data_IF_086387549064
#
_entry.id   IF_086387549064
#
_cell.length_a   1.000
_cell.length_b   1.000
_cell.length_c   1.000
_cell.angle_alpha   90.00
_cell.angle_beta   90.00
_cell.angle_gamma   90.00
#
_symmetry.space_group_name_H-M   'P 1'
#
loop_
_entity.id
_entity.type
_entity.pdbx_description
1 polymer ?
#
# COMPACT_ATOMS: atom_id res chain seq x y z
N UNK A 1 32.67 4.91 19.47
CA UNK A 1 32.51 5.73 18.87
C UNK A 1 30.88 5.78 19.40
N UNK A 2 30.08 6.86 19.36
CA UNK A 2 28.67 6.71 19.63
C UNK A 2 28.09 7.46 18.74
N UNK A 3 26.91 6.74 18.09
CA UNK A 3 26.24 7.10 16.58
C UNK A 3 25.34 7.82 17.30
N UNK A 4 24.95 8.74 16.37
CA UNK A 4 23.71 9.10 16.65
C UNK A 4 23.68 10.30 15.56
N UNK A 5 21.85 10.52 15.11
CA UNK A 5 21.63 11.17 14.16
C UNK A 5 21.01 12.58 14.90
N UNK A 6 21.48 13.55 13.72
CA UNK A 6 20.96 14.90 13.81
C UNK A 6 19.81 15.35 12.85
N UNK A 7 18.42 15.35 13.45
CA UNK A 7 17.08 15.39 12.22
C UNK A 7 16.39 14.10 11.75
N UNK A 8 16.10 13.87 10.78
CA UNK A 8 15.56 12.60 10.09
C UNK A 8 16.83 12.09 9.42
N UNK A 9 16.51 10.62 9.56
CA UNK A 9 16.95 9.65 9.00
C UNK A 9 16.64 9.51 8.05
N UNK A 10 18.05 9.20 7.18
CA UNK A 10 17.94 8.99 5.71
C UNK A 10 18.05 7.27 5.33
N UNK A 11 17.79 6.92 3.83
CA UNK A 11 17.78 5.66 3.77
C UNK A 11 19.42 4.87 3.93
N UNK A 12 20.05 6.10 3.57
CA UNK A 12 21.56 5.87 3.67
C UNK A 12 22.10 5.57 4.71
N UNK A 13 21.73 6.16 5.57
CA UNK A 13 21.74 5.93 6.98
C UNK A 13 21.47 4.73 7.56
N UNK A 14 20.80 4.56 7.60
CA UNK A 14 19.84 3.16 7.85
C UNK A 14 20.72 1.93 6.99
N UNK A 15 20.87 1.88 5.53
CA UNK A 15 21.66 1.12 5.49
C UNK A 15 23.15 0.84 6.05
N UNK A 16 23.32 2.09 6.04
CA UNK A 16 24.89 2.47 6.89
C UNK A 16 25.05 1.22 8.47
N UNK A 17 23.61 1.74 9.36
CA UNK A 17 23.69 1.17 10.45
C UNK A 17 23.77 -0.18 10.81
N UNK A 18 22.60 -0.92 9.43
CA UNK A 18 22.41 -2.11 9.06
C UNK A 18 24.32 -2.90 9.16
N UNK A 19 24.94 -2.17 7.89
CA UNK A 19 25.62 -2.89 7.69
C UNK A 19 26.95 -2.88 8.83
N UNK A 20 26.85 -1.96 9.81
CA UNK A 20 27.82 -1.77 11.06
C UNK A 20 27.03 -2.89 11.90
N UNK A 21 25.93 -3.10 12.10
CA UNK A 21 25.63 -4.16 13.26
C UNK A 21 24.75 -3.11 14.34
N UNK A 22 24.54 -1.95 14.09
CA UNK A 22 23.73 -1.14 15.06
C UNK A 22 22.53 -1.16 15.18
N UNK A 23 22.19 -1.47 16.42
CA UNK A 23 20.78 -1.51 16.24
C UNK A 23 19.78 -0.55 17.11
N UNK A 24 20.40 0.45 17.76
CA UNK A 24 19.84 1.19 18.62
C UNK A 24 20.67 2.48 18.42
N UNK A 25 19.85 3.32 17.35
CA UNK A 25 20.45 4.78 17.18
C UNK A 25 20.07 6.27 17.95
N UNK A 26 20.54 6.81 18.58
CA UNK A 26 19.62 7.59 19.34
C UNK A 26 19.56 9.21 18.22
N UNK A 27 18.33 9.49 17.95
CA UNK A 27 18.33 11.25 17.33
C UNK A 27 18.24 12.31 18.58
N UNK A 28 18.72 13.20 18.01
CA UNK A 28 19.47 14.50 19.05
C UNK A 28 19.05 15.61 18.37
N UNK A 29 18.62 16.12 19.67
CA UNK A 29 18.31 17.86 19.35
C UNK A 29 19.78 18.73 19.08
N UNK A 30 19.52 20.04 18.57
CA UNK A 30 20.65 20.80 18.27
C UNK A 30 21.41 21.15 19.53
N UNK A 31 20.53 20.92 20.59
CA UNK A 31 21.69 21.19 21.94
C UNK A 31 22.38 19.78 22.46
N UNK A 32 21.77 18.32 21.82
CA UNK A 32 22.26 17.14 22.24
C UNK A 32 21.66 16.39 22.82
N UNK A 33 20.33 16.79 23.12
CA UNK A 33 19.29 16.19 24.17
C UNK A 33 19.01 14.82 23.01
N UNK A 34 18.71 13.29 23.51
CA UNK A 34 17.97 12.35 23.29
C UNK A 34 16.57 12.60 23.00
N UNK A 35 16.01 12.86 21.49
CA UNK A 35 14.87 13.04 21.04
C UNK A 35 14.16 12.03 21.18
N UNK A 36 14.57 10.53 20.65
CA UNK A 36 14.36 9.74 19.82
C UNK A 36 14.78 8.40 19.70
N UNK A 37 14.56 7.53 19.85
CA UNK A 37 15.66 6.42 19.37
C UNK A 37 15.01 5.58 18.21
N UNK A 38 15.83 5.17 17.20
CA UNK A 38 15.51 4.66 16.07
C UNK A 38 16.25 2.81 16.48
N UNK A 39 15.22 1.94 16.40
CA UNK A 39 15.62 0.69 16.97
C UNK A 39 15.46 -0.18 15.96
N UNK A 40 16.06 -0.59 14.93
CA UNK A 40 16.38 -1.86 14.04
C UNK A 40 16.20 -3.00 14.43
N UNK A 41 16.12 -3.53 15.76
CA UNK A 41 15.96 -4.53 16.39
C UNK A 41 14.41 -4.91 15.96
N UNK A 42 13.31 -3.91 16.30
CA UNK A 42 11.86 -4.15 16.13
C UNK A 42 11.64 -3.02 14.64
N UNK A 43 11.91 -2.17 14.02
CA UNK A 43 11.77 -1.85 12.85
C UNK A 43 12.54 -2.08 11.56
N UNK A 44 12.18 -2.61 10.95
CA UNK A 44 13.14 -2.86 9.37
C UNK A 44 13.38 -1.61 8.71
N UNK A 45 12.47 -0.87 9.15
CA UNK A 45 12.78 0.83 8.27
C UNK A 45 12.37 1.99 9.47
N UNK A 46 12.84 3.21 9.10
CA UNK A 46 12.02 4.61 9.10
C UNK A 46 11.73 5.27 7.94
N UNK A 47 10.72 5.19 7.30
CA UNK A 47 10.09 5.86 6.50
C UNK A 47 9.39 6.62 6.53
N UNK A 48 9.92 7.93 5.99
CA UNK A 48 9.08 9.10 6.26
C UNK A 48 7.82 9.54 5.11
N UNK A 49 6.77 8.63 5.25
CA UNK A 49 5.52 8.65 4.71
C UNK A 49 4.53 8.73 5.16
N UNK A 50 3.36 8.93 5.02
CA UNK A 50 2.35 9.18 5.90
C UNK A 50 1.21 7.84 5.13
N UNK A 51 0.41 7.02 5.60
CA UNK A 51 -0.12 6.29 4.86
C UNK A 51 -1.72 5.98 5.13
N UNK A 52 -2.62 6.00 4.01
CA UNK A 52 -4.27 5.96 3.95
C UNK A 52 -4.42 4.42 3.40
N UNK A 53 -4.90 3.68 4.16
CA UNK A 53 -5.69 2.61 3.71
C UNK A 53 -7.28 2.51 3.72
N UNK A 54 -7.54 2.29 2.18
CA UNK A 54 -9.20 2.72 1.65
C UNK A 54 -10.17 1.08 2.09
N UNK A 55 -10.54 1.14 2.99
CA UNK A 55 -11.81 0.71 3.63
C UNK A 55 -12.97 0.37 3.57
N UNK A 56 -13.73 1.39 2.75
CA UNK A 56 -14.87 1.85 2.59
C UNK A 56 -15.70 1.49 2.00
N UNK A 57 -15.29 0.07 1.27
CA UNK A 57 -16.07 -0.93 0.09
C UNK A 57 -17.18 -1.92 1.05
N UNK A 58 -18.58 -2.24 0.35
CA UNK A 58 -19.28 -3.01 0.94
C UNK A 58 -18.64 -4.71 0.69
N UNK A 59 -17.53 -4.80 0.22
CA UNK A 59 -16.96 -6.24 -0.52
C UNK A 59 -18.24 -6.80 -0.77
N UNK A 60 -18.64 -6.86 -1.92
CA UNK A 60 -19.82 -7.65 -2.14
C UNK A 60 -19.84 -8.94 -2.49
N UNK A 61 -18.70 -9.05 -3.32
CA UNK A 61 -18.46 -10.41 -3.60
C UNK A 61 -17.84 -11.29 -2.81
N UNK A 62 -17.55 -11.33 -1.80
CA UNK A 62 -17.29 -11.97 -0.33
C UNK A 62 -18.70 -12.10 0.18
N UNK A 63 -19.89 -11.94 0.25
CA UNK A 63 -20.96 -12.05 0.66
C UNK A 63 -21.23 -13.98 0.45
N UNK A 64 -21.65 -14.57 1.66
CA UNK A 64 -21.59 -14.29 2.80
C UNK A 64 -21.55 -13.62 3.65
N UNK A 65 -20.02 -13.42 3.48
CA UNK A 65 -18.83 -13.48 5.17
C UNK A 65 -18.64 -11.67 5.39
N UNK A 66 -19.33 -10.82 4.31
CA UNK A 66 -18.95 -9.37 4.11
C UNK A 66 -20.80 -8.80 4.73
N UNK A 67 -21.60 -9.74 5.39
CA UNK A 67 -23.03 -9.21 5.30
C UNK A 67 -23.04 -8.35 6.69
N UNK A 68 -22.20 -8.91 7.72
CA UNK A 68 -21.70 -8.26 9.11
C UNK A 68 -20.66 -8.22 9.54
N UNK A 69 -19.69 -8.16 9.16
CA UNK A 69 -18.62 -8.00 9.14
C UNK A 69 -17.36 -7.34 7.72
N UNK A 70 -17.06 -5.85 7.95
CA UNK A 70 -16.77 -5.38 6.90
C UNK A 70 -15.68 -6.18 6.60
N UNK A 71 -14.94 -6.17 5.24
CA UNK A 71 -13.93 -7.20 4.80
C UNK A 71 -12.94 -6.73 5.18
N UNK A 72 -11.96 -5.29 5.56
CA UNK A 72 -10.86 -5.35 6.39
C UNK A 72 -10.67 -6.17 7.36
N UNK A 73 -11.62 -6.36 7.83
CA UNK A 73 -11.92 -7.33 9.50
C UNK A 73 -12.07 -8.43 9.54
N UNK A 74 -11.91 -9.26 8.01
CA UNK A 74 -12.24 -10.56 7.83
C UNK A 74 -11.16 -11.59 8.39
N UNK A 75 -10.55 -12.12 8.93
CA UNK A 75 -9.79 -12.82 9.52
C UNK A 75 -9.25 -13.89 8.48
N UNK A 76 -7.66 -13.62 8.20
CA UNK A 76 -7.06 -14.66 8.12
C UNK A 76 -6.24 -15.35 8.96
N UNK A 77 -6.12 -16.13 9.03
CA UNK A 77 -5.70 -17.25 10.42
C UNK A 77 -6.56 -16.29 11.31
N UNK A 78 -5.35 -15.99 12.25
CA UNK A 78 -6.03 -15.34 13.71
C UNK A 78 -5.99 -13.84 13.59
N UNK A 79 -5.79 -12.89 12.51
CA UNK A 79 -5.87 -11.73 12.55
C UNK A 79 -6.56 -11.54 11.34
N UNK A 80 -7.12 -9.69 11.63
CA UNK A 80 -7.55 -9.42 10.70
C UNK A 80 -6.78 -8.79 9.37
N UNK A 81 -7.67 -9.08 8.25
CA UNK A 81 -6.26 -8.46 7.06
C UNK A 81 -5.99 -7.55 7.09
N UNK A 82 -6.63 -5.96 7.54
CA UNK A 82 -6.34 -4.77 7.59
C UNK A 82 -4.97 -4.44 8.84
N UNK A 83 -4.63 -5.41 9.51
CA UNK A 83 -3.94 -5.70 10.42
C UNK A 83 -2.83 -5.82 10.32
N UNK A 84 -2.38 -7.54 8.92
CA UNK A 84 -1.55 -7.75 8.37
C UNK A 84 -0.58 -5.82 8.01
N UNK A 85 -1.37 -5.53 6.82
CA UNK A 85 -0.84 -4.19 6.06
C UNK A 85 -0.44 -3.13 7.16
N UNK A 86 -1.45 -2.96 8.60
CA UNK A 86 -0.80 -1.78 9.28
C UNK A 86 0.38 -2.01 10.24
N UNK A 87 0.70 -3.63 10.47
CA UNK A 87 1.92 -3.81 11.32
C UNK A 87 2.95 -3.76 10.28
N UNK A 88 2.63 -4.24 9.31
CA UNK A 88 3.75 -4.13 8.26
C UNK A 88 4.15 -2.72 7.97
N UNK A 89 3.52 -1.71 7.62
CA UNK A 89 3.78 -0.26 8.22
C UNK A 89 4.30 0.04 9.18
N UNK A 90 3.47 -0.06 10.55
CA UNK A 90 5.01 0.19 11.43
C UNK A 90 6.32 -0.06 11.86
N UNK A 91 6.37 -1.57 11.20
CA UNK A 91 7.78 -2.15 10.81
C UNK A 91 8.43 -1.73 9.78
N UNK A 92 7.89 -0.75 9.17
CA UNK A 92 9.04 0.51 8.50
C UNK A 92 9.40 1.27 9.24
N UNK A 93 8.60 1.65 10.21
CA UNK A 93 8.45 3.09 10.76
C UNK A 93 7.52 4.06 10.63
N UNK A 94 6.23 3.86 10.07
CA UNK A 94 5.15 4.88 9.48
C UNK A 94 4.25 5.12 10.93
N UNK A 95 4.59 5.94 11.34
CA UNK A 95 3.81 6.38 12.50
C UNK A 95 2.50 7.50 12.37
N UNK A 96 1.77 7.84 10.97
CA UNK A 96 1.02 7.98 10.89
C UNK A 96 0.26 7.64 9.58
N UNK A 97 -0.88 6.65 10.43
CA UNK A 97 -1.76 6.09 9.62
C UNK A 97 -2.80 6.21 9.55
N UNK A 98 -4.28 6.29 8.73
CA UNK A 98 -4.90 6.88 8.48
C UNK A 98 -6.00 5.56 7.81
N UNK A 99 -6.92 5.16 8.13
CA UNK A 99 -8.07 4.38 7.44
C UNK A 99 -9.88 5.06 7.20
N UNK A 100 -9.85 5.18 5.46
CA UNK A 100 -11.33 5.97 5.32
C UNK A 100 -12.01 4.81 5.15
N UNK A 101 -13.21 4.91 5.83
CA UNK A 101 -14.49 4.37 6.22
C UNK A 101 -15.47 4.31 5.58
N UNK A 102 -16.72 4.01 5.35
CA UNK A 102 -18.16 3.85 4.99
C UNK A 102 -18.70 2.85 5.63
N UNK A 103 -18.68 1.21 4.97
CA UNK A 103 -20.07 0.65 5.60
C UNK A 103 -19.30 -0.27 6.52
N UNK A 104 -20.18 -0.54 7.29
CA UNK A 104 -20.24 -0.72 8.71
C UNK A 104 -18.69 -0.42 9.41
N UNK A 105 -18.72 1.26 9.57
CA UNK A 105 -17.70 1.97 9.90
C UNK A 105 -17.83 1.90 11.21
N UNK A 106 -18.34 2.06 12.50
CA UNK A 106 -18.59 1.12 13.57
C UNK A 106 -17.73 0.16 14.14
N UNK A 107 -17.87 -1.06 13.52
CA UNK A 107 -16.69 -1.93 13.43
C UNK A 107 -15.58 -1.66 13.18
N UNK A 108 -14.76 -1.08 12.16
CA UNK A 108 -13.40 -0.88 11.88
C UNK A 108 -13.17 0.66 13.24
N UNK A 109 -14.15 1.20 13.46
CA UNK A 109 -13.99 2.49 14.85
C UNK A 109 -13.41 1.57 16.30
N UNK A 110 -14.06 0.16 16.38
CA UNK A 110 -14.37 0.07 17.42
C UNK A 110 -12.92 -1.02 17.43
N UNK A 111 -12.42 -1.57 16.24
CA UNK A 111 -11.18 -2.29 16.06
C UNK A 111 -10.03 -1.26 16.25
N UNK A 112 -9.94 -0.11 15.91
CA UNK A 112 -8.61 0.53 15.98
C UNK A 112 -8.96 1.45 17.55
N UNK A 113 -10.37 1.77 18.35
CA UNK A 113 -10.16 1.77 19.28
C UNK A 113 -8.57 2.23 20.41
N UNK A 114 -8.04 1.07 20.04
CA UNK A 114 -6.40 0.92 20.71
C UNK A 114 -5.84 0.66 20.12
N UNK A 115 -4.30 1.61 20.11
CA UNK A 115 -3.17 1.56 18.82
C UNK A 115 -3.26 0.01 18.89
N UNK A 116 -2.74 -0.19 17.39
CA UNK A 116 -1.91 -1.08 17.30
C UNK A 116 -0.35 -1.05 17.25
N UNK A 117 0.39 -1.82 18.08
CA UNK A 117 1.87 -2.13 18.36
C UNK A 117 2.40 -0.44 18.91
N UNK A 118 1.56 0.31 20.07
CA UNK A 118 1.92 1.71 19.65
C UNK A 118 2.07 2.85 19.17
N UNK A 119 1.10 2.43 17.60
CA UNK A 119 0.49 3.45 17.20
C UNK A 119 -0.77 3.06 16.60
N UNK A 120 -1.38 4.82 16.99
CA UNK A 120 -2.95 4.99 16.87
C UNK A 120 -2.93 4.83 15.41
N UNK A 121 -4.10 4.54 14.76
CA UNK A 121 -4.60 4.18 13.56
C UNK A 121 -6.18 5.58 13.66
N UNK A 122 -5.96 6.55 12.62
CA UNK A 122 -7.08 7.36 12.96
C UNK A 122 -8.43 7.09 11.81
N UNK A 123 -9.06 6.54 12.46
CA UNK A 123 -10.25 6.30 11.63
C UNK A 123 -11.03 7.67 10.55
N UNK A 124 -11.20 8.19 9.31
CA UNK A 124 -11.72 8.60 8.53
C UNK A 124 -13.04 8.32 7.94
N UNK A 125 -14.50 9.31 8.14
CA UNK A 125 -15.47 8.96 7.40
C UNK A 125 -15.59 9.56 6.44
N UNK A 126 -15.87 8.28 5.34
CA UNK A 126 -16.02 9.58 4.40
C UNK A 126 -18.14 9.58 4.21
N UNK A 127 -18.20 10.58 3.75
CA UNK A 127 -19.85 10.99 3.63
C UNK A 127 -20.56 10.06 2.77
N UNK A 128 -19.89 9.76 1.43
CA UNK A 128 -20.74 8.69 0.52
C UNK A 128 -19.42 7.76 0.32
N UNK A 129 -19.95 6.96 -0.88
CA UNK A 129 -18.55 5.96 -1.44
C UNK A 129 -18.52 6.81 -2.36
N UNK A 130 -17.24 6.93 -2.48
CA UNK A 130 -16.45 8.39 -3.21
C UNK A 130 -14.84 7.16 -4.00
N UNK A 131 -15.62 5.97 -4.53
CA UNK A 131 -14.59 5.29 -5.24
C UNK A 131 -13.50 4.95 -4.14
N UNK A 132 -12.31 4.40 -5.08
CA UNK A 132 -10.59 4.22 -4.55
C UNK A 132 -9.78 4.81 -4.05
N UNK A 133 -10.29 6.19 -4.21
CA UNK A 133 -9.38 7.28 -3.60
C UNK A 133 -9.38 8.40 -3.36
N UNK A 134 -11.05 8.84 -3.56
CA UNK A 134 -11.95 10.17 -3.48
C UNK A 134 -11.84 10.30 -2.18
N UNK A 135 -12.10 9.46 -1.17
CA UNK A 135 -12.05 9.50 0.32
C UNK A 135 -10.63 10.47 1.21
N UNK A 136 -9.83 10.10 0.15
CA UNK A 136 -8.64 10.64 1.25
C UNK A 136 -8.01 12.29 1.15
N UNK A 137 -9.56 12.64 0.45
CA UNK A 137 -9.91 14.22 0.84
C UNK A 137 -10.66 15.00 1.78
N UNK A 138 -10.73 13.32 2.88
CA UNK A 138 -11.15 13.84 4.24
C UNK A 138 -9.78 13.35 5.26
N UNK A 139 -8.62 13.43 4.95
CA UNK A 139 -7.50 13.18 5.59
C UNK A 139 -6.67 14.52 5.48
N UNK A 140 -6.97 14.78 6.44
CA UNK A 140 -6.04 16.50 6.74
C UNK A 140 -4.77 16.67 7.47
N UNK A 141 -4.21 15.62 8.37
CA UNK A 141 -3.38 15.03 8.53
C UNK A 141 -2.08 14.71 8.01
N UNK A 142 -1.54 15.17 7.20
CA UNK A 142 -0.36 14.42 6.28
C UNK A 142 0.89 15.05 7.12
N UNK A 143 1.62 14.37 7.77
CA UNK A 143 2.81 15.08 7.99
C UNK A 143 4.19 15.19 7.51
N UNK A 144 4.16 13.97 6.28
CA UNK A 144 5.33 13.92 5.74
C UNK A 144 5.22 14.42 4.11
N UNK A 145 5.51 14.83 2.92
CA UNK A 145 5.79 15.02 1.82
C UNK A 145 5.63 13.61 0.56
N UNK A 146 5.32 12.51 1.15
CA UNK A 146 5.28 11.18 0.42
C UNK A 146 3.99 10.65 1.57
N UNK A 147 3.05 9.98 0.01
CA UNK A 147 2.03 9.45 1.09
C UNK A 147 1.77 7.96 0.62
N UNK A 148 1.69 7.32 1.06
CA UNK A 148 1.40 5.47 0.74
C UNK A 148 0.14 5.64 0.84
N UNK A 149 -0.83 5.05 -0.58
CA UNK A 149 -1.92 5.06 -0.40
C UNK A 149 -2.54 3.78 -0.76
N UNK A 150 -3.08 2.66 -0.11
CA UNK A 150 -3.30 1.09 -0.51
C UNK A 150 -5.01 0.77 0.24
N UNK A 151 -5.34 -0.47 -0.88
CA UNK A 151 -6.11 -0.85 -0.57
C UNK A 151 -6.42 -1.85 0.85
N UNK A 152 -7.34 -1.78 1.47
CA UNK A 152 -7.21 -2.22 3.03
C UNK A 152 -7.16 -3.94 3.04
N UNK A 153 -7.50 -4.70 1.97
CA UNK A 153 -8.06 -6.07 1.91
C UNK A 153 -6.89 -6.96 0.19
N UNK A 154 -5.60 -6.33 0.62
CA UNK A 154 -4.32 -7.21 0.31
C UNK A 154 -3.62 -7.71 1.40
N UNK A 155 -3.16 -8.84 0.84
CA UNK A 155 -2.41 -9.67 1.63
C UNK A 155 -1.05 -9.54 0.83
N UNK A 156 -0.16 -9.01 1.39
CA UNK A 156 1.16 -8.87 0.84
C UNK A 156 2.58 -8.60 1.34
N UNK A 157 3.43 -8.88 0.91
CA UNK A 157 4.54 -8.69 1.69
C UNK A 157 6.13 -8.04 1.03
N UNK A 158 4.99 -6.56 0.32
CA UNK A 158 6.23 -5.63 -0.26
C UNK A 158 6.63 -4.96 0.43
N UNK A 159 8.24 -5.05 -0.33
CA UNK A 159 9.29 -4.29 0.51
C UNK A 159 9.10 -2.51 0.06
N UNK A 160 8.71 -1.91 1.09
CA UNK A 160 8.38 -0.47 1.76
C UNK A 160 9.24 0.41 1.54
N UNK A 161 10.61 -0.28 1.71
CA UNK A 161 11.81 0.51 1.26
C UNK A 161 12.06 0.38 0.06
N UNK A 162 12.73 -0.40 -0.59
CA UNK A 162 12.67 -0.41 -1.82
C UNK A 162 11.73 0.04 -2.12
N UNK A 163 10.22 -0.11 -2.19
CA UNK A 163 8.92 0.75 -3.16
C UNK A 163 9.80 2.22 -3.14
N UNK A 164 10.17 2.98 -1.83
CA UNK A 164 10.56 4.34 -1.36
C UNK A 164 11.53 4.78 -1.83
N UNK A 165 12.33 3.77 -2.09
CA UNK A 165 13.70 3.79 -2.57
C UNK A 165 13.70 4.44 -4.17
N UNK A 166 13.04 3.29 -4.66
CA UNK A 166 12.77 3.42 -6.43
C UNK A 166 12.18 4.39 -6.02
N UNK A 167 11.34 4.77 -5.76
CA UNK A 167 9.95 5.97 -6.21
C UNK A 167 10.98 7.74 -6.00
N UNK A 168 12.02 7.96 -5.02
CA UNK A 168 13.33 9.01 -4.80
C UNK A 168 14.19 8.52 -6.06
N UNK A 169 14.70 7.69 -6.44
CA UNK A 169 15.49 7.54 -7.09
C UNK A 169 15.14 7.96 -8.48
N UNK A 170 14.18 7.88 -8.82
CA UNK A 170 13.03 8.21 -9.87
C UNK A 170 12.85 9.86 -9.73
N UNK A 171 12.52 10.22 -9.33
CA UNK A 171 12.03 11.24 -8.54
C UNK A 171 10.67 11.47 -9.26
N UNK A 172 10.18 10.31 -9.07
CA UNK A 172 9.11 10.22 -9.63
C UNK A 172 8.14 11.23 -8.35
N UNK A 173 6.72 11.63 -9.54
CA UNK A 173 5.28 12.24 -8.64
C UNK A 173 4.33 10.73 -8.39
N UNK A 174 3.91 9.68 -9.05
CA UNK A 174 3.42 9.03 -8.73
C UNK A 174 4.37 7.49 -8.97
N UNK A 175 4.00 6.61 -7.94
CA UNK A 175 4.65 4.98 -8.30
C UNK A 175 3.45 4.28 -8.02
N UNK A 176 3.16 3.18 -8.48
CA UNK A 176 2.24 2.30 -8.36
C UNK A 176 3.14 0.84 -8.46
N UNK A 177 2.78 0.32 -7.35
CA UNK A 177 3.16 -1.01 -7.19
C UNK A 177 2.32 -1.98 -8.27
N UNK A 178 3.32 -2.82 -9.05
CA UNK A 178 2.35 -4.19 -9.50
C UNK A 178 3.22 -4.91 -9.41
N UNK A 179 2.36 -6.30 -10.23
CA UNK A 179 2.16 -7.25 -10.11
C UNK A 179 2.65 -8.11 -11.10
N UNK A 180 3.28 -8.72 -11.87
CA UNK A 180 3.56 -9.77 -13.28
C UNK A 180 1.91 -10.26 -13.68
N UNK A 181 1.13 -10.36 -14.46
CA UNK A 181 0.47 -10.80 -14.78
C UNK A 181 0.41 -11.43 -16.13
N UNK A 182 0.41 -12.80 -16.28
CA UNK A 182 0.68 -13.60 -17.41
C UNK A 182 -0.56 -14.79 -18.09
N UNK A 183 -0.84 -13.64 -19.56
CA UNK A 183 -2.31 -14.70 -19.90
C UNK A 183 -1.94 -15.56 -21.14
N UNK A 184 -2.20 -17.15 -21.22
CA UNK A 184 -1.98 -17.92 -22.27
C UNK A 184 -3.05 -18.30 -22.91
N UNK A 185 -2.86 -17.78 -23.99
CA UNK A 185 -3.61 -18.36 -24.95
C UNK A 185 -3.74 -20.14 -25.22
N UNK A 186 -4.78 -20.78 -25.28
CA UNK A 186 -4.08 -22.68 -25.35
C UNK A 186 -4.41 -22.90 -26.87
N UNK A 187 -4.72 -21.90 -27.66
CA UNK A 187 -4.70 -22.14 -29.49
C UNK A 187 -3.98 -21.00 -30.10
N UNK A 188 -3.96 -21.48 -31.57
CA UNK A 188 -3.08 -20.66 -31.95
C UNK A 188 -4.05 -19.13 -32.71
N UNK A 189 -3.52 -17.86 -32.85
CA UNK A 189 -4.02 -16.51 -32.71
C UNK A 189 -3.87 -16.24 -33.89
N UNK A 190 -5.06 -15.80 -34.81
CA UNK A 190 -4.42 -15.34 -36.38
C UNK A 190 -4.34 -13.89 -36.14
N UNK A 191 -3.36 -13.47 -36.95
CA UNK A 191 -3.37 -11.75 -37.47
C UNK A 191 -4.48 -11.83 -38.53
N UNK A 192 -5.48 -10.51 -38.35
CA UNK A 192 -6.25 -10.78 -39.72
C UNK A 192 -6.28 -9.33 -40.02
N UNK A 193 -6.22 -8.95 -41.39
CA UNK A 193 -6.29 -7.77 -42.09
C UNK A 193 -7.94 -8.14 -42.71
N UNK A 194 -8.64 -7.35 -42.55
CA UNK A 194 -10.07 -7.61 -42.35
C UNK A 194 -10.62 -9.52 -42.39
N UNK A 195 -11.01 -9.82 -43.81
CA UNK A 195 -11.45 -11.42 -43.65
C UNK A 195 -9.97 -12.37 -43.53
N UNK A 196 -8.41 -11.54 -44.29
CA UNK A 196 -7.56 -12.22 -44.69
C UNK A 196 -6.84 -12.59 -43.34
N UNK A 197 -6.12 -13.64 -43.60
CA UNK A 197 -4.99 -14.27 -42.20
C UNK A 197 -3.99 -13.93 -42.89
N UNK A 198 -3.01 -12.95 -42.39
CA UNK A 198 -1.76 -12.85 -42.35
C UNK A 198 -0.70 -13.05 -41.85
N UNK A 199 -0.69 -14.22 -40.49
CA UNK A 199 -0.09 -14.66 -39.54
C UNK A 199 -0.88 -15.47 -38.60
N UNK A 200 -0.19 -16.16 -38.16
CA UNK A 200 -0.46 -17.10 -37.36
C UNK A 200 -0.12 -17.06 -35.82
N UNK A 201 0.22 -16.89 -34.75
CA UNK A 201 1.38 -17.20 -33.67
C UNK A 201 0.39 -18.34 -32.70
N UNK A 202 1.35 -19.39 -32.59
CA UNK A 202 0.75 -20.28 -32.09
C UNK A 202 1.01 -20.57 -29.98
N UNK A 203 0.01 -20.81 -29.64
CA UNK A 203 -0.11 -20.57 -27.77
C UNK A 203 0.69 -19.66 -27.69
N UNK A 204 0.08 -18.14 -27.62
CA UNK A 204 0.92 -17.13 -27.34
C UNK A 204 0.79 -16.82 -26.05
N UNK A 205 1.91 -16.19 -25.41
CA UNK A 205 1.75 -15.96 -23.69
C UNK A 205 2.15 -14.42 -23.65
N UNK A 206 1.15 -13.52 -22.93
CA UNK A 206 1.33 -12.22 -23.32
C UNK A 206 1.40 -11.79 -21.31
N UNK A 207 2.38 -11.06 -21.52
CA UNK A 207 2.89 -11.04 -19.99
C UNK A 207 2.72 -9.74 -19.85
N UNK A 208 1.56 -9.00 -18.80
CA UNK A 208 1.17 -7.60 -18.69
C UNK A 208 1.91 -7.58 -16.63
N UNK A 209 1.80 -6.08 -16.47
CA UNK A 209 1.66 -6.04 -15.37
C UNK A 209 0.20 -5.14 -14.69
N UNK A 210 -0.05 -5.73 -13.66
CA UNK A 210 -1.75 -5.48 -13.62
C UNK A 210 -1.04 -4.11 -11.97
N UNK A 211 -2.38 -3.52 -11.88
CA UNK A 211 -2.09 -2.55 -10.91
C UNK A 211 -2.46 -3.22 -9.86
N UNK A 212 -1.43 -2.87 -8.44
CA UNK A 212 -2.22 -3.97 -7.13
C UNK A 212 -2.30 -2.98 -5.89
N UNK A 213 -2.90 -1.81 -6.20
CA UNK A 213 -3.33 -1.24 -5.47
C UNK A 213 -3.16 -0.47 -4.32
N UNK A 214 -1.44 -0.59 -4.44
CA UNK A 214 -0.74 0.56 -3.74
C UNK A 214 0.32 1.33 -4.54
N UNK A 215 -0.13 2.40 -3.90
CA UNK A 215 0.55 3.86 -4.66
C UNK A 215 1.67 4.38 -3.51
N UNK A 216 2.58 4.82 -4.02
CA UNK A 216 3.90 6.10 -3.50
C UNK A 216 3.29 7.41 -4.22
N UNK A 217 2.98 8.53 -3.59
CA UNK A 217 2.45 9.77 -4.06
C UNK A 217 3.18 11.07 -3.55
N UNK A 218 3.45 11.73 -4.23
CA UNK A 218 3.84 13.43 -3.48
C UNK A 218 2.42 14.18 -3.17
N UNK A 219 2.50 14.25 -1.83
CA UNK A 219 1.16 14.84 -1.36
C UNK A 219 0.63 15.96 -1.66
N UNK A 220 1.08 16.93 -2.56
CA UNK A 220 0.75 18.20 -2.99
C UNK A 220 -0.22 17.66 -4.22
N UNK A 221 -0.03 16.46 -4.67
CA UNK A 221 -0.90 16.01 -5.62
C UNK A 221 -2.27 15.56 -5.71
N UNK A 222 -2.63 15.19 -4.05
CA UNK A 222 -3.25 14.81 -3.97
C UNK A 222 -4.79 15.98 -3.83
N UNK A 223 -4.11 17.27 -3.62
CA UNK A 223 -4.92 18.25 -4.07
C UNK A 223 -5.83 18.00 -5.12
N UNK A 224 -5.44 17.69 -6.49
CA UNK A 224 -6.25 17.34 -7.62
C UNK A 224 -7.13 16.69 -7.83
N UNK A 225 -7.04 15.60 -6.56
CA UNK A 225 -8.35 14.88 -6.59
C UNK A 225 -9.33 15.82 -6.79
N UNK A 226 -10.79 15.51 -7.00
CA UNK A 226 -12.20 16.85 -6.81
C UNK A 226 -12.74 16.12 -5.23
N UNK A 227 -12.97 17.24 -4.93
CA UNK A 227 -14.27 16.96 -3.99
C UNK A 227 -15.27 16.26 -3.91
N UNK A 228 -15.99 15.56 -3.07
CA UNK A 228 -17.64 14.92 -3.13
C UNK A 228 -17.51 14.06 -4.75
N UNK A 229 -16.65 13.42 -4.98
CA UNK A 229 -17.30 13.13 -6.61
C UNK A 229 -16.18 11.33 -6.25
N UNK A 230 -17.22 10.91 -6.83
CA UNK A 230 -16.57 9.15 -6.86
C UNK A 230 -15.58 9.66 -8.09
N UNK A 231 -14.27 8.89 -7.60
CA UNK A 231 -12.95 9.10 -8.30
C UNK A 231 -11.85 8.04 -7.74
N UNK A 232 -11.81 7.05 -8.88
CA UNK A 232 -10.78 5.61 -8.93
C UNK A 232 -9.40 6.26 -8.89
N UNK A 233 -8.33 5.63 -8.46
CA UNK A 233 -6.99 5.82 -8.17
C UNK A 233 -6.78 5.36 -9.92
N UNK A 234 -7.36 4.91 -10.54
CA UNK A 234 -7.20 4.74 -12.08
C UNK A 234 -7.21 5.81 -12.80
N UNK A 235 -8.44 6.75 -12.43
CA UNK A 235 -8.86 8.08 -12.70
C UNK A 235 -7.97 8.92 -12.92
N UNK A 236 -7.14 8.79 -11.43
CA UNK A 236 -5.98 9.62 -10.80
C UNK A 236 -5.04 9.49 -11.68
N UNK A 237 -4.26 8.47 -11.91
CA UNK A 237 -3.20 7.88 -12.26
C UNK A 237 -3.66 8.10 -14.08
N UNK A 238 -4.85 8.63 -14.95
CA UNK A 238 -5.43 8.97 -15.96
C UNK A 238 -4.37 10.53 -16.13
N UNK A 239 -5.17 11.28 -15.56
CA UNK A 239 -5.09 12.38 -15.13
C UNK A 239 -3.77 13.06 -14.98
N UNK A 240 -2.98 12.14 -14.12
CA UNK A 240 -1.47 12.34 -14.13
C UNK A 240 -0.86 12.55 -15.15
N UNK A 241 -0.92 11.04 -15.51
CA UNK A 241 -0.33 11.02 -17.13
C UNK A 241 -0.98 12.21 -18.03
N UNK A 242 -2.08 12.38 -18.16
CA UNK A 242 -2.39 13.74 -19.12
C UNK A 242 -1.55 15.29 -18.79
N UNK A 243 -1.39 15.17 -17.63
CA UNK A 243 -0.41 15.92 -17.31
C UNK A 243 1.06 16.04 -17.35
N UNK A 244 1.61 14.96 -18.03
CA UNK A 244 3.26 14.75 -18.22
C UNK A 244 3.55 14.55 -17.02
N UNK A 245 2.68 14.09 -15.49
CA UNK A 245 3.98 14.04 -14.87
C UNK A 245 4.31 12.61 -14.44
N UNK A 246 5.61 12.45 -13.98
CA UNK A 246 6.19 11.32 -13.85
C UNK A 246 5.88 10.00 -12.80
N UNK A 247 4.93 9.10 -13.58
CA UNK A 247 3.94 8.13 -13.30
C UNK A 247 4.99 6.95 -13.43
N UNK A 248 5.49 6.05 -12.37
CA UNK A 248 6.21 4.62 -12.78
C UNK A 248 5.54 3.61 -12.15
N UNK A 249 6.14 2.39 -12.46
CA UNK A 249 5.91 1.00 -11.71
C UNK A 249 6.82 1.07 -11.00
N UNK A 250 6.20 -0.14 -9.84
CA UNK A 250 7.14 -0.62 -8.75
C UNK A 250 6.86 -2.13 -9.11
N UNK A 251 7.66 -3.54 -9.41
CA UNK A 251 7.26 -4.63 -9.57
C UNK A 251 7.12 -5.15 -7.95
N UNK A 252 6.37 -5.73 -7.24
CA UNK A 252 6.28 -6.86 -6.22
C UNK A 252 7.10 -8.25 -6.52
N UNK A 253 7.87 -7.97 -5.96
CA UNK A 253 8.65 -9.47 -6.03
C UNK A 253 8.45 -10.58 -5.10
N UNK A 254 6.96 -10.49 -4.14
CA UNK A 254 6.90 -11.31 -3.56
C UNK A 254 5.73 -11.81 -3.72
N UNK A 255 4.57 -12.23 -2.12
CA UNK A 255 3.03 -12.53 -2.65
C UNK A 255 2.61 -11.10 -2.61
N UNK A 256 1.42 -11.34 -3.30
CA UNK A 256 0.32 -10.36 -3.50
C UNK A 256 -0.97 -11.07 -4.00
N UNK A 257 -2.49 -10.93 -2.65
CA UNK A 257 -3.37 -11.29 -2.81
C UNK A 257 -4.08 -10.05 -3.16
N UNK A 258 -4.95 -10.00 -3.09
CA UNK A 258 -5.93 -8.89 -3.45
C UNK A 258 -7.47 -9.79 -3.20
N UNK A 259 -7.81 -9.75 -1.84
CA UNK A 259 -8.51 -10.43 -1.56
C UNK A 259 -10.32 -10.14 -1.86
N UNK A 260 -10.00 -10.25 -2.93
CA UNK A 260 -12.09 -9.89 -3.97
C UNK A 260 -12.77 -11.20 -4.00
N UNK A 261 -12.57 -12.21 -3.61
CA UNK A 261 -13.64 -13.34 -4.20
C UNK A 261 -13.19 -14.52 -3.11
N UNK A 262 -13.52 -15.53 -3.02
CA UNK A 262 -13.78 -16.39 -2.40
C UNK A 262 -12.14 -17.03 -2.08
N UNK A 263 -12.33 -17.24 -3.82
CA UNK A 263 -10.80 -18.42 -4.10
C UNK A 263 -9.48 -17.42 -3.76
N UNK A 264 -9.84 -16.20 -3.35
CA UNK A 264 -8.55 -15.46 -2.89
C UNK A 264 -8.29 -15.51 -1.41
N UNK A 265 -9.60 -15.14 -0.96
CA UNK A 265 -9.87 -15.14 0.47
C UNK A 265 -9.26 -16.67 1.14
N UNK A 266 -9.34 -18.27 0.43
CA UNK A 266 -9.46 -19.34 0.12
C UNK A 266 -7.57 -18.78 0.61
N UNK A 267 -6.71 -19.07 -1.05
CA UNK A 267 -5.43 -18.77 -1.21
C UNK A 267 -4.41 -18.07 0.24
N UNK A 268 -4.95 -16.75 0.48
CA UNK A 268 -4.85 -16.11 1.53
C UNK A 268 -4.32 -16.81 2.83
N UNK A 269 -5.71 -17.57 3.39
CA UNK A 269 -5.90 -18.78 4.50
C UNK A 269 -4.76 -20.02 4.23
N UNK A 270 -4.64 -20.28 3.60
CA UNK A 270 -3.62 -21.46 3.36
C UNK A 270 -2.33 -20.68 3.19
N UNK A 271 -1.82 -19.74 2.27
CA UNK A 271 -0.79 -19.37 2.70
C UNK A 271 -0.17 -18.98 3.99
N UNK A 272 -1.14 -18.18 4.95
CA UNK A 272 -0.57 -17.70 6.06
C UNK A 272 -0.17 -18.84 7.16
N UNK A 273 -0.96 -20.10 6.85
CA UNK A 273 -0.14 -21.55 7.79
C UNK A 273 1.26 -21.48 7.82
N UNK A 274 1.78 -21.00 6.08
CA UNK A 274 3.15 -20.98 6.04
C UNK A 274 4.01 -19.89 6.48
N UNK A 275 3.60 -18.89 6.80
CA UNK A 275 4.24 -18.05 7.21
C UNK A 275 4.44 -17.80 8.68
N UNK A 276 5.62 -17.54 8.77
CA UNK A 276 5.95 -17.03 10.32
C UNK A 276 5.56 -15.55 10.22
N UNK A 277 5.24 -15.06 11.28
CA UNK A 277 5.07 -13.36 11.36
C UNK A 277 5.57 -12.66 12.76
#
# INVERSE_FOLDING_TARGET
>A
KCFYIKGDISLDDIKYFRTKGISLVPRVDRNGHINDIFDFSIHKSYLPIDAVLMAGGKGERLRPLTEKTPKPLLKVGSKAIIDYNIESLISYGVKNISVTINYLKEQIEDHFSMPIKGVAVNCVREPMFLGTIGSIKFVDNFNNDTVLVMNSDLFTNINYEDFYAHFKEHNADMSVAAVPYTVSVPYGIFDLEGREIQGLIEKPTYNYYANAGIYLIKRDLLKKIPNDKFYNATDFIELLISENRKVIRFPIAGYWIDIGKHEEFKKAQDLVKHLHF
#
